data_IF_427077129258
#
_entry.id   IF_427077129258
#
_cell.length_a   1.000
_cell.length_b   1.000
_cell.length_c   1.000
_cell.angle_alpha   90.00
_cell.angle_beta   90.00
_cell.angle_gamma   90.00
#
_symmetry.space_group_name_H-M   'P 1'
#
loop_
_entity.id
_entity.type
_entity.pdbx_description
1 polymer ?
#
# COMPACT_ATOMS: atom_id res chain seq x y z
N UNK A 1 -15.98 -26.30 6.94
CA UNK A 1 -15.56 -25.02 6.69
C UNK A 1 -14.51 -24.50 5.31
N UNK A 2 -15.28 -23.95 4.08
CA UNK A 2 -13.95 -23.58 2.95
C UNK A 2 -13.49 -22.24 3.68
N UNK A 3 -12.25 -22.30 4.02
CA UNK A 3 -11.44 -21.00 4.37
C UNK A 3 -11.53 -19.83 2.91
N UNK A 4 -11.82 -18.47 3.37
CA UNK A 4 -11.64 -17.97 2.01
C UNK A 4 -10.38 -17.81 0.86
N UNK A 5 -11.17 -17.86 -0.24
CA UNK A 5 -10.37 -18.18 -1.32
C UNK A 5 -8.77 -16.58 -1.04
N UNK A 6 -8.20 -17.38 -1.99
CA UNK A 6 -6.89 -16.25 -2.48
C UNK A 6 -7.93 -14.80 -2.71
N UNK A 7 -8.55 -15.06 -4.45
CA UNK A 7 -9.20 -14.24 -4.41
C UNK A 7 -10.03 -13.21 -3.65
N UNK A 8 -10.70 -13.97 -2.95
CA UNK A 8 -11.65 -13.18 -2.00
C UNK A 8 -10.36 -12.42 -1.03
N UNK A 9 -9.82 -13.08 -0.95
CA UNK A 9 -8.46 -12.26 0.33
C UNK A 9 -8.17 -10.96 -0.66
N UNK A 10 -7.58 -11.14 -1.52
CA UNK A 10 -6.89 -9.94 -2.67
C UNK A 10 -8.14 -8.81 -2.40
N UNK A 11 -9.66 -9.59 -2.73
CA UNK A 11 -10.50 -8.65 -2.86
C UNK A 11 -10.92 -7.64 -1.65
N UNK A 12 -10.67 -8.08 -0.16
CA UNK A 12 -11.12 -7.91 0.89
C UNK A 12 -10.32 -6.76 1.23
N UNK A 13 -8.63 -7.59 0.85
CA UNK A 13 -7.56 -6.07 1.10
C UNK A 13 -7.85 -4.64 0.56
N UNK A 14 -7.82 -5.33 -1.15
CA UNK A 14 -8.27 -3.83 -2.10
C UNK A 14 -9.41 -3.17 -1.80
N UNK A 15 -10.32 -3.84 -1.56
CA UNK A 15 -11.31 -3.19 -0.91
C UNK A 15 -11.02 -1.98 0.14
N UNK A 16 -10.56 -2.50 1.26
CA UNK A 16 -10.13 -1.56 2.79
C UNK A 16 -9.18 -0.83 2.39
N UNK A 17 -8.95 -0.73 1.32
CA UNK A 17 -7.46 0.63 0.90
C UNK A 17 -8.40 1.27 -0.25
N UNK A 18 -9.45 0.63 -1.49
CA UNK A 18 -10.22 2.19 -2.15
C UNK A 18 -10.84 2.75 -1.36
N UNK A 19 -11.57 2.47 -0.15
CA UNK A 19 -12.55 3.19 0.85
C UNK A 19 -11.65 4.55 1.51
N UNK A 20 -10.38 4.48 1.67
CA UNK A 20 -9.42 5.45 2.10
C UNK A 20 -8.94 6.14 1.31
N UNK A 21 -8.65 6.06 0.13
CA UNK A 21 -7.22 6.58 -1.36
C UNK A 21 -8.56 7.77 -2.02
N UNK A 22 -8.05 8.50 -2.43
CA UNK A 22 -8.17 9.59 -3.35
C UNK A 22 -8.54 9.64 -4.85
N UNK A 23 -7.57 8.99 -5.08
CA UNK A 23 -7.06 8.23 -6.74
C UNK A 23 -6.83 6.58 -6.70
N UNK A 24 -6.99 6.42 -7.97
CA UNK A 24 -6.95 5.10 -8.32
C UNK A 24 -5.66 4.62 -9.08
N UNK A 25 -4.77 4.23 -8.18
CA UNK A 25 -3.07 3.82 -8.70
C UNK A 25 -3.14 3.17 -9.96
N UNK A 26 -2.17 3.76 -10.78
CA UNK A 26 -2.30 3.11 -12.18
C UNK A 26 -0.59 2.26 -12.23
N UNK A 27 0.34 2.97 -11.23
CA UNK A 27 1.34 2.08 -11.18
C UNK A 27 2.03 1.82 -9.83
N UNK A 28 1.99 0.55 -9.18
CA UNK A 28 2.31 -0.13 -7.98
C UNK A 28 4.46 -0.38 -8.26
N UNK A 29 4.59 0.43 -7.04
CA UNK A 29 6.01 0.52 -6.78
C UNK A 29 6.34 -0.25 -5.70
N UNK A 30 8.17 -1.03 -5.18
CA UNK A 30 7.78 -1.77 -3.98
C UNK A 30 9.54 -1.13 -3.87
N UNK A 31 9.76 -0.99 -2.55
CA UNK A 31 10.82 -0.07 -2.15
C UNK A 31 11.79 -1.26 -1.62
N UNK A 32 12.71 -1.24 -1.62
CA UNK A 32 13.61 -2.26 -1.48
C UNK A 32 14.42 -1.34 0.07
N UNK A 33 15.19 -1.64 0.50
CA UNK A 33 16.19 -1.19 1.76
C UNK A 33 16.81 -0.12 1.25
N UNK A 34 16.47 1.00 1.66
CA UNK A 34 17.34 2.38 1.84
C UNK A 34 16.48 3.45 0.77
N UNK A 35 16.06 2.79 -0.20
CA UNK A 35 14.66 3.31 -1.00
C UNK A 35 13.42 4.42 -0.35
N UNK A 36 13.36 4.00 0.68
CA UNK A 36 11.97 4.67 1.65
C UNK A 36 11.95 5.92 0.97
N UNK A 37 12.61 7.22 0.75
CA UNK A 37 12.72 8.51 0.97
C UNK A 37 11.62 9.01 -0.80
N UNK A 38 11.55 7.81 -1.37
CA UNK A 38 10.53 7.90 -2.89
C UNK A 38 9.47 7.92 -2.30
N UNK A 39 8.67 7.61 -1.39
CA UNK A 39 7.31 7.63 -0.64
C UNK A 39 7.28 8.99 -0.26
N UNK A 40 8.09 9.47 0.40
CA UNK A 40 7.80 11.02 1.38
C UNK A 40 7.76 12.23 -0.20
N UNK A 41 8.38 11.55 -1.34
CA UNK A 41 7.89 12.42 -2.36
C UNK A 41 6.57 12.05 -2.94
N UNK A 42 5.53 11.57 -2.87
CA UNK A 42 4.13 11.52 -3.07
C UNK A 42 3.59 12.54 -2.75
N UNK A 43 2.88 13.38 -3.39
CA UNK A 43 2.03 14.24 -3.05
C UNK A 43 0.49 13.89 -2.86
N UNK A 44 -0.40 14.25 -1.90
CA UNK A 44 -1.41 14.48 -1.93
C UNK A 44 -1.94 13.22 -1.19
N UNK A 45 -0.71 12.38 -0.85
CA UNK A 45 -0.40 10.92 -0.02
C UNK A 45 -1.38 10.41 0.77
N UNK A 46 -2.29 9.63 0.72
CA UNK A 46 -3.32 8.75 1.79
C UNK A 46 -1.62 7.86 2.25
N UNK A 47 -1.48 7.50 4.02
CA UNK A 47 -0.92 6.67 4.05
C UNK A 47 -1.78 5.34 4.64
N UNK A 48 -1.51 4.25 4.52
CA UNK A 48 -2.49 3.12 5.14
C UNK A 48 -1.36 2.04 5.72
N UNK A 49 -1.27 2.20 6.97
CA UNK A 49 -0.52 1.14 7.33
C UNK A 49 -0.65 -0.41 7.03
N UNK A 50 -0.13 -1.32 7.08
CA UNK A 50 -0.11 -2.49 6.39
C UNK A 50 -0.99 -3.68 7.69
N UNK A 51 -0.74 -3.37 8.65
CA UNK A 51 -1.72 -3.59 10.42
C UNK A 51 -3.15 -3.06 9.86
N UNK A 52 -3.54 -1.95 9.14
CA UNK A 52 -5.26 -1.80 8.82
C UNK A 52 -5.08 -2.50 7.51
N UNK A 53 -4.64 -3.26 6.86
CA UNK A 53 -4.91 -3.82 5.81
C UNK A 53 -5.20 -5.43 5.78
N UNK A 54 -6.59 -5.53 6.02
CA UNK A 54 -7.05 -7.30 6.16
C UNK A 54 -5.78 -8.29 4.68
N UNK A 55 -5.24 -8.94 6.01
CA UNK A 55 -4.34 -10.43 5.26
C UNK A 55 -3.21 -9.53 4.63
N UNK A 56 -2.61 -8.42 4.89
CA UNK A 56 -1.36 -8.30 4.60
C UNK A 56 -0.15 -8.55 5.78
N UNK A 57 0.90 -8.88 5.49
CA UNK A 57 1.91 -9.11 6.51
C UNK A 57 2.26 -7.92 7.24
N UNK A 58 2.24 -7.74 8.66
CA UNK A 58 3.08 -6.82 9.50
C UNK A 58 4.52 -7.16 9.42
N UNK A 59 5.32 -5.86 8.54
CA UNK A 59 6.10 -5.62 8.75
C UNK A 59 7.13 -5.83 10.07
N UNK A 60 8.22 -6.49 10.34
CA UNK A 60 8.62 -7.33 11.46
C UNK A 60 10.16 -6.34 11.70
N UNK A 61 10.59 -6.06 10.53
CA UNK A 61 11.99 -5.22 9.97
C UNK A 61 12.39 -4.43 10.16
N UNK A 62 13.50 -4.04 11.38
CA UNK A 62 13.57 -2.57 11.35
C UNK A 62 14.36 -1.86 10.05
N UNK A 63 13.74 -0.29 9.47
CA UNK A 63 13.69 0.19 8.85
C UNK A 63 12.60 0.14 7.45
N UNK A 64 11.51 -1.16 7.56
CA UNK A 64 10.78 -1.10 6.85
C UNK A 64 9.21 -0.80 8.19
N UNK A 65 8.98 0.65 7.56
CA UNK A 65 7.71 1.42 7.95
C UNK A 65 6.18 0.54 7.97
N UNK A 66 6.51 -0.49 6.85
CA UNK A 66 5.45 -1.42 6.75
C UNK A 66 3.50 -0.43 6.40
N UNK A 67 4.21 0.20 5.31
CA UNK A 67 3.31 1.17 4.69
C UNK A 67 2.91 1.19 2.90
N UNK A 68 1.52 1.46 2.91
CA UNK A 68 1.17 1.81 1.54
C UNK A 68 1.03 2.99 1.43
N UNK A 69 1.58 3.79 0.52
CA UNK A 69 1.64 5.01 0.31
C UNK A 69 0.99 5.50 -1.04
N UNK A 70 -0.37 5.94 -0.86
CA UNK A 70 -1.20 6.24 -2.75
C UNK A 70 -1.17 7.92 -2.69
N UNK A 71 -1.17 8.48 -3.61
CA UNK A 71 -0.99 9.68 -3.80
C UNK A 71 -0.65 9.71 -5.44
N UNK A 72 0.00 10.96 -6.03
CA UNK A 72 0.73 11.30 -6.93
C UNK A 72 1.98 11.75 -7.01
N UNK A 73 2.96 11.23 -7.83
CA UNK A 73 4.60 10.99 -8.21
C UNK A 73 4.83 11.92 -9.60
N UNK A 74 4.88 12.74 -9.79
CA UNK A 74 5.11 13.23 -10.97
C UNK A 74 4.45 13.27 -12.45
N UNK A 75 2.92 13.73 -11.91
CA UNK A 75 1.68 13.79 -12.39
C UNK A 75 1.09 12.34 -12.51
N UNK A 76 1.62 11.30 -12.13
CA UNK A 76 0.94 9.61 -11.72
C UNK A 76 0.64 9.26 -10.93
N UNK A 77 -0.91 8.29 -10.73
CA UNK A 77 -1.62 8.06 -9.48
C UNK A 77 -0.45 6.90 -9.33
N UNK A 78 -0.02 6.57 -7.83
CA UNK A 78 0.51 5.22 -8.03
C UNK A 78 0.11 5.13 -6.40
N UNK A 79 0.54 3.55 -6.22
CA UNK A 79 0.87 3.05 -5.13
C UNK A 79 1.74 2.27 -4.71
N UNK A 80 2.18 3.43 -3.38
CA UNK A 80 4.21 2.74 -3.08
C UNK A 80 4.15 1.88 -1.88
N UNK A 81 4.83 0.53 -1.88
CA UNK A 81 4.98 -0.02 -0.89
C UNK A 81 6.10 0.50 0.28
N UNK A 82 6.29 0.81 1.47
CA UNK A 82 7.45 0.94 2.12
C UNK A 82 7.80 0.31 3.21
#
# INVERSE_FOLDING_TARGET
>A
MSGSSLADRVREAASSVRGRVRVAPRVGIVLGSGLGRLADAVEDAVVVPYGDVPHFPVSTVQGHSGQLVVGMLEGAPVAVMR
#
